data_IF_038859412716
#
_entry.id   IF_038859412716
#
_cell.length_a   1.000
_cell.length_b   1.000
_cell.length_c   1.000
_cell.angle_alpha   90.00
_cell.angle_beta   90.00
_cell.angle_gamma   90.00
#
_symmetry.space_group_name_H-M   'P 1'
#
loop_
_entity.id
_entity.type
_entity.pdbx_description
1 polymer ?
#
# COMPACT_ATOMS: atom_id res chain seq x y z
N UNK A 1 8.52 22.76 9.65
CA UNK A 1 8.06 22.13 8.48
C UNK A 1 6.48 22.82 8.34
N UNK A 2 6.34 23.11 7.49
CA UNK A 2 4.66 24.18 7.03
C UNK A 2 4.17 22.79 7.64
N UNK A 3 2.91 23.08 8.43
CA UNK A 3 2.21 22.18 9.03
C UNK A 3 0.82 21.38 8.04
N UNK A 4 1.13 20.04 7.87
CA UNK A 4 0.18 19.79 6.65
C UNK A 4 -0.22 17.87 6.69
N UNK A 5 -0.55 17.22 6.25
CA UNK A 5 -1.14 15.41 6.13
C UNK A 5 -0.30 15.39 4.77
N UNK A 6 0.66 14.24 5.21
CA UNK A 6 1.16 13.19 4.17
C UNK A 6 0.67 11.77 4.20
N UNK A 7 0.71 10.86 2.92
CA UNK A 7 -0.17 9.87 3.03
C UNK A 7 1.32 8.84 2.41
N UNK A 8 1.76 7.95 3.01
CA UNK A 8 2.51 6.61 2.19
C UNK A 8 1.45 5.83 1.75
N UNK A 9 1.40 4.95 -0.17
CA UNK A 9 0.63 3.54 -0.01
C UNK A 9 1.65 2.87 -0.39
N UNK A 10 2.65 1.98 0.29
CA UNK A 10 3.17 1.18 0.20
C UNK A 10 2.54 -0.13 -0.43
N UNK A 11 3.34 -0.83 -0.98
CA UNK A 11 3.00 -2.34 -1.43
C UNK A 11 4.54 -3.42 -1.26
N UNK A 12 4.40 -4.18 -0.12
CA UNK A 12 5.60 -5.05 0.63
C UNK A 12 5.05 -6.72 -0.53
N UNK A 13 5.82 -6.97 -0.89
CA UNK A 13 6.10 -8.83 -1.16
C UNK A 13 6.32 -9.18 0.66
N UNK A 14 5.24 -10.26 0.30
CA UNK A 14 4.72 -11.27 1.88
C UNK A 14 6.06 -12.27 1.57
N UNK A 15 6.34 -13.02 0.86
CA UNK A 15 7.28 -14.21 1.30
C UNK A 15 8.40 -13.35 1.52
N UNK A 16 9.32 -12.11 0.77
CA UNK A 16 10.83 -11.66 0.92
C UNK A 16 10.56 -10.89 1.68
N UNK A 17 9.56 -10.29 2.36
CA UNK A 17 9.63 -8.93 3.51
C UNK A 17 9.94 -7.57 2.95
N UNK A 18 10.05 -7.81 1.54
CA UNK A 18 10.91 -6.32 1.03
C UNK A 18 9.51 -5.84 0.42
N UNK A 19 9.79 -3.95 0.57
CA UNK A 19 8.52 -3.25 -0.46
C UNK A 19 9.23 -3.50 -1.87
N UNK A 20 8.22 -2.99 -2.85
CA UNK A 20 7.96 -3.36 -4.33
C UNK A 20 8.01 -1.74 -4.57
N UNK A 21 7.37 -0.94 -3.67
CA UNK A 21 6.85 0.12 -4.58
C UNK A 21 6.16 0.55 -3.38
N UNK A 22 6.29 2.12 -3.77
CA UNK A 22 5.90 3.01 -2.85
C UNK A 22 5.67 4.52 -3.11
N UNK A 23 4.32 5.37 -2.97
CA UNK A 23 4.36 6.58 -3.27
C UNK A 23 3.82 7.73 -1.98
N UNK A 24 4.29 8.99 -1.87
CA UNK A 24 3.68 9.71 -1.31
C UNK A 24 3.03 10.97 -1.63
N UNK A 25 1.69 11.19 -1.41
CA UNK A 25 0.27 12.55 -1.63
C UNK A 25 0.25 13.23 -0.37
N UNK A 26 -0.33 14.53 -1.03
CA UNK A 26 -0.70 15.00 0.28
C UNK A 26 -1.75 15.46 0.50
N UNK A 27 -2.94 14.54 -0.77
CA UNK A 27 -4.75 13.87 -0.45
C UNK A 27 -4.57 12.83 -0.18
N UNK A 28 -5.44 12.32 0.36
CA UNK A 28 -6.02 10.80 0.41
C UNK A 28 -6.60 10.01 -0.59
N UNK A 29 -6.08 10.70 -2.00
CA UNK A 29 -6.91 10.22 -3.37
C UNK A 29 -6.34 8.54 -3.54
N UNK A 30 -7.53 7.69 -4.51
CA UNK A 30 -6.81 6.70 -4.79
C UNK A 30 -5.61 6.57 -5.71
N UNK A 31 -5.53 7.12 -6.54
CA UNK A 31 -4.21 7.50 -7.87
C UNK A 31 -2.96 7.35 -7.35
N UNK A 32 -2.89 8.23 -6.18
CA UNK A 32 -1.15 7.44 -6.19
C UNK A 32 -1.25 6.35 -5.41
N UNK A 33 -2.03 5.35 -4.60
CA UNK A 33 -2.03 4.19 -4.57
C UNK A 33 -2.17 3.21 -5.96
N UNK A 34 -2.94 3.66 -6.85
CA UNK A 34 -2.80 2.69 -8.65
C UNK A 34 -1.69 3.08 -9.02
N UNK A 35 -0.65 4.06 -8.90
CA UNK A 35 0.36 4.17 -9.05
C UNK A 35 1.39 3.77 -8.38
N UNK A 36 1.48 3.59 -7.19
CA UNK A 36 2.42 2.64 -6.83
C UNK A 36 2.39 1.19 -6.97
N UNK A 37 0.99 0.73 -7.02
CA UNK A 37 0.34 -0.61 -7.60
C UNK A 37 0.89 -1.03 -9.30
N UNK A 38 0.86 0.61 -10.05
CA UNK A 38 1.39 0.06 -11.13
C UNK A 38 2.73 -0.02 -11.33
N UNK A 39 3.49 0.91 -10.55
CA UNK A 39 4.99 0.10 -10.29
C UNK A 39 5.42 -0.52 -9.78
N UNK A 40 4.78 -1.25 -9.15
CA UNK A 40 5.11 -2.37 -8.31
C UNK A 40 4.49 -3.92 -9.57
N UNK A 41 3.73 -3.52 -10.50
CA UNK A 41 3.72 -4.58 -11.52
C UNK A 41 4.49 -4.29 -12.25
N UNK A 42 4.71 -3.40 -13.10
CA UNK A 42 5.49 -3.38 -14.08
C UNK A 42 7.29 -3.83 -13.61
N UNK A 43 7.14 -3.26 -12.43
CA UNK A 43 8.68 -4.13 -11.72
C UNK A 43 8.93 -5.16 -11.29
N UNK A 44 7.70 -5.88 -10.96
CA UNK A 44 7.87 -7.25 -10.75
C UNK A 44 6.88 -8.36 -10.51
N UNK A 45 6.32 -8.30 -11.73
CA UNK A 45 5.34 -9.04 -12.06
C UNK A 45 4.39 -8.73 -11.39
N UNK A 46 2.54 -8.85 -11.93
CA UNK A 46 1.52 -8.93 -11.48
C UNK A 46 1.31 -9.49 -9.81
N UNK A 47 0.62 -9.38 -8.55
CA UNK A 47 0.56 -10.88 -7.68
C UNK A 47 0.12 -11.84 -7.92
N UNK A 48 -0.59 -12.51 -7.75
CA UNK A 48 -1.24 -13.74 -7.77
C UNK A 48 -2.31 -13.27 -6.61
N UNK A 49 -2.16 -13.06 -5.41
CA UNK A 49 -3.25 -12.52 -4.83
C UNK A 49 -2.42 -11.34 -3.88
N UNK A 50 -3.50 -10.10 -4.06
CA UNK A 50 -2.90 -8.37 -3.17
C UNK A 50 -3.81 -8.93 -2.49
N UNK A 51 -3.25 -8.66 -0.97
CA UNK A 51 -4.03 -8.56 0.25
C UNK A 51 -3.82 -6.52 0.59
N UNK A 52 -4.76 -6.55 0.71
CA UNK A 52 -5.11 -5.20 1.49
C UNK A 52 -5.90 -5.04 2.38
N UNK A 53 -6.28 -3.93 3.43
CA UNK A 53 -7.56 -3.70 4.23
C UNK A 53 -8.63 -3.37 3.59
N UNK A 54 -10.00 -2.53 4.35
CA UNK A 54 -11.11 -2.44 3.45
C UNK A 54 -11.44 -0.92 3.36
N UNK A 55 -9.91 -0.01 3.34
CA UNK A 55 -9.69 1.11 2.99
C UNK A 55 -10.56 1.71 1.66
N UNK A 56 -11.22 3.09 0.91
CA UNK A 56 -12.07 3.31 0.40
C UNK A 56 -10.96 3.29 -1.04
N UNK A 57 -9.46 3.75 -0.64
CA UNK A 57 -9.01 3.52 -1.99
C UNK A 57 -8.18 2.14 -2.43
N UNK A 58 -8.26 1.10 -1.50
CA UNK A 58 -8.03 -0.31 -2.08
C UNK A 58 -9.55 -0.84 -2.52
N UNK A 59 -10.40 0.10 -2.02
CA UNK A 59 -12.14 -1.02 -2.22
C UNK A 59 -12.68 0.27 -3.96
N UNK A 60 -11.80 1.12 -4.17
CA UNK A 60 -11.89 1.85 -5.68
C UNK A 60 -12.13 1.12 -6.91
N UNK A 61 -12.55 1.87 -7.80
CA UNK A 61 -12.77 0.71 -8.90
C UNK A 61 -11.56 0.73 -9.82
N UNK A 62 -10.90 2.08 -9.82
CA UNK A 62 -9.31 2.11 -10.22
C UNK A 62 -8.20 1.26 -9.90
N UNK A 63 -8.51 1.44 -8.54
CA UNK A 63 -7.29 -0.28 -7.99
C UNK A 63 -7.80 -1.47 -8.46
N UNK A 64 -9.09 -2.01 -7.91
CA UNK A 64 -9.53 -3.65 -8.07
C UNK A 64 -9.39 -3.57 -10.11
N UNK A 65 -9.85 -2.62 -10.95
CA UNK A 65 -9.81 -2.72 -12.39
C UNK A 65 -8.40 -2.70 -12.44
N UNK A 66 -7.48 -1.53 -12.49
CA UNK A 66 -6.02 -2.49 -12.36
C UNK A 66 -5.04 -3.67 -12.10
N UNK A 67 -5.59 -3.68 -10.72
CA UNK A 67 -5.18 -5.56 -10.70
C UNK A 67 -5.57 -6.58 -11.25
N UNK A 68 -7.31 -6.10 -11.56
CA UNK A 68 -7.72 -7.46 -12.39
C UNK A 68 -7.24 -7.33 -13.59
N UNK A 69 -7.02 -6.38 -14.71
CA UNK A 69 -6.24 -6.20 -16.02
C UNK A 69 -4.85 -6.66 -16.09
N UNK A 70 -4.42 -6.73 -14.70
CA UNK A 70 -2.98 -7.63 -14.61
C UNK A 70 -2.88 -8.60 -14.38
N UNK A 71 -4.35 -9.54 -14.44
CA UNK A 71 -4.37 -11.20 -13.80
C UNK A 71 -4.59 -11.31 -12.28
N UNK A 72 -3.99 -10.31 -11.13
CA UNK A 72 -3.94 -10.51 -9.77
C UNK A 72 -5.38 -10.15 -9.40
N UNK A 73 -5.66 -11.23 -8.51
CA UNK A 73 -6.95 -11.59 -7.15
C UNK A 73 -6.51 -10.74 -6.21
N UNK A 74 -8.09 -10.35 -5.47
CA UNK A 74 -7.80 -9.10 -4.22
C UNK A 74 -8.30 -10.17 -3.31
N UNK A 75 -7.79 -10.16 -2.06
CA UNK A 75 -8.09 -10.75 -0.86
C UNK A 75 -8.03 -9.32 0.16
N UNK A 76 -9.49 -9.00 0.57
CA UNK A 76 -9.39 -8.28 1.97
C UNK A 76 -9.49 -8.78 3.08
N UNK A 77 -8.94 -8.26 3.93
CA UNK A 77 -9.17 -8.87 5.33
C UNK A 77 -10.71 -8.07 5.84
N UNK A 78 -11.34 -9.43 6.74
CA UNK A 78 -12.03 -9.30 7.35
C UNK A 78 -12.03 -7.64 8.23
N UNK A 79 -13.59 -7.57 8.17
CA UNK A 79 -13.64 -6.65 9.39
C UNK A 79 -13.04 -6.69 10.46
N UNK A 80 -12.22 -5.29 11.06
CA UNK A 80 -11.60 -5.69 12.35
C UNK A 80 -10.05 -6.72 12.16
N UNK A 81 -9.97 -7.29 11.60
CA UNK A 81 -8.56 -8.00 11.19
C UNK A 81 -7.45 -7.74 10.84
N UNK A 82 -6.67 -7.85 11.71
CA UNK A 82 -5.33 -7.00 11.07
C UNK A 82 -3.86 -8.00 10.72
N UNK A 83 -4.24 -9.48 10.56
CA UNK A 83 -3.38 -10.41 10.72
C UNK A 83 -2.88 -10.28 9.15
N UNK A 84 -3.70 -9.73 8.06
CA UNK A 84 -2.87 -9.39 6.72
C UNK A 84 -2.42 -8.57 6.75
N UNK A 85 -2.68 -7.86 7.50
CA UNK A 85 -1.79 -6.17 7.52
C UNK A 85 -0.03 -5.73 8.64
N UNK A 86 -0.09 -6.97 9.08
CA UNK A 86 0.95 -7.00 10.53
C UNK A 86 2.18 -6.75 10.16
N UNK A 87 2.75 -7.05 8.74
CA UNK A 87 3.93 -6.53 7.77
C UNK A 87 4.26 -5.23 7.18
N UNK A 88 2.57 -4.70 6.63
CA UNK A 88 3.05 -3.39 6.27
C UNK A 88 2.72 -2.36 7.69
N UNK A 89 2.22 -2.60 8.75
CA UNK A 89 2.00 -1.72 10.26
C UNK A 89 3.35 -2.09 10.47
N UNK A 90 4.40 -3.21 10.43
CA UNK A 90 5.11 -3.07 11.45
C UNK A 90 6.12 -2.17 10.52
N UNK A 91 6.22 -2.30 9.33
CA UNK A 91 6.55 -1.64 8.18
C UNK A 91 6.90 0.10 8.97
N UNK A 92 5.38 0.56 8.76
CA UNK A 92 4.73 1.90 8.44
C UNK A 92 5.34 2.40 9.94
N UNK A 93 5.47 1.57 11.07
CA UNK A 93 6.16 2.17 12.43
C UNK A 93 7.75 1.96 12.86
N UNK A 94 8.25 1.47 11.87
CA UNK A 94 9.46 1.40 11.78
C UNK A 94 9.67 2.87 10.88
N UNK A 95 9.27 3.16 9.77
CA UNK A 95 9.03 4.65 9.40
C UNK A 95 8.99 5.64 9.79
N UNK A 96 7.84 5.36 10.60
CA UNK A 96 7.44 6.55 11.41
C UNK A 96 8.29 6.99 12.55
N UNK A 97 9.61 5.65 12.95
CA UNK A 97 9.81 6.37 14.30
C UNK A 97 10.90 6.50 13.84
N UNK A 98 12.09 5.73 13.01
CA UNK A 98 13.06 5.98 12.91
C UNK A 98 12.89 7.24 11.58
N UNK A 99 12.54 7.39 11.00
CA UNK A 99 12.38 8.53 9.93
C UNK A 99 12.03 10.07 9.64
N UNK A 100 10.75 9.98 11.20
CA UNK A 100 10.18 10.99 11.02
C UNK A 100 9.91 11.59 12.37
N UNK A 101 10.09 10.64 13.72
CA UNK A 101 9.52 11.20 15.30
C UNK A 101 11.07 10.97 15.69
N UNK A 102 12.13 10.68 15.40
CA UNK A 102 13.50 11.06 15.57
C UNK A 102 14.10 12.09 14.75
N UNK A 103 13.42 12.71 13.65
CA UNK A 103 13.64 13.90 12.88
C UNK A 103 12.98 14.92 13.06
N UNK A 104 12.01 15.19 13.34
CA UNK A 104 10.84 15.77 13.37
C UNK A 104 11.29 17.10 14.39
#
# INVERSE_FOLDING_TARGET
>A
MRRGLLYLAAIMGWHIRMYRAWRISNTLDADFCVEALSKAIYRFWPPDIMSSDQGSQFNSFAWTDRLHRSGGRISMDGKGRYLENIYIERLMRTLEYECVYLHA
#
